data_IF_588163436534
#
_entry.id   IF_588163436534
#
_cell.length_a   1.000
_cell.length_b   1.000
_cell.length_c   1.000
_cell.angle_alpha   90.00
_cell.angle_beta   90.00
_cell.angle_gamma   90.00
#
_symmetry.space_group_name_H-M   'P 1'
#
loop_
_entity.id
_entity.type
_entity.pdbx_description
1 polymer ?
#
# COMPACT_ATOMS: atom_id res chain seq x y z
N UNK A 1 22.57 22.10 19.21
CA UNK A 1 21.81 22.96 18.46
C UNK A 1 21.34 22.43 16.78
N UNK A 2 22.12 21.41 16.67
CA UNK A 2 21.59 20.05 15.63
C UNK A 2 20.31 19.74 15.26
N UNK A 3 19.50 19.40 16.13
CA UNK A 3 18.19 18.72 16.19
C UNK A 3 17.58 19.58 15.25
N UNK A 4 17.47 21.30 15.75
CA UNK A 4 16.66 21.43 15.07
C UNK A 4 16.94 22.48 13.46
N UNK A 5 18.23 22.27 13.29
CA UNK A 5 18.58 22.13 11.60
C UNK A 5 18.34 21.00 11.00
N UNK A 6 18.43 19.88 11.73
CA UNK A 6 18.18 18.43 11.16
C UNK A 6 16.76 18.62 10.91
N UNK A 7 15.62 19.09 11.65
CA UNK A 7 14.54 18.92 11.38
C UNK A 7 14.09 19.70 10.20
N UNK A 8 14.59 21.40 9.98
CA UNK A 8 14.42 22.01 9.10
C UNK A 8 14.40 21.67 7.82
N UNK A 9 15.94 20.87 7.68
CA UNK A 9 16.29 20.43 6.64
C UNK A 9 14.80 18.99 5.91
N UNK A 10 14.72 18.13 6.67
CA UNK A 10 13.89 17.10 6.55
C UNK A 10 12.32 17.48 5.79
N UNK A 11 12.22 18.62 7.12
CA UNK A 11 10.96 19.27 6.59
C UNK A 11 10.94 20.13 4.82
N UNK A 12 12.18 20.47 4.67
CA UNK A 12 12.13 21.23 3.34
C UNK A 12 12.50 20.44 2.59
N UNK A 13 12.97 18.91 2.66
CA UNK A 13 12.61 18.31 1.92
C UNK A 13 11.29 17.58 1.42
N UNK A 14 10.47 17.09 2.27
CA UNK A 14 9.48 16.98 2.23
C UNK A 14 8.35 17.92 1.41
N UNK A 15 8.36 19.11 1.71
CA UNK A 15 7.51 20.01 1.34
C UNK A 15 8.24 20.26 -0.38
N UNK A 16 9.46 20.12 -0.18
CA UNK A 16 9.56 20.30 -1.78
C UNK A 16 9.15 18.99 -2.71
N UNK A 17 9.23 17.52 -1.99
CA UNK A 17 8.31 16.58 -2.89
C UNK A 17 7.60 16.49 -2.72
N UNK A 18 6.34 17.26 -1.95
CA UNK A 18 4.59 17.38 -1.82
C UNK A 18 4.39 18.40 -3.05
N UNK A 19 5.35 19.45 -3.19
CA UNK A 19 5.16 20.25 -4.40
C UNK A 19 5.40 19.84 -5.39
N UNK A 20 6.18 18.68 -5.89
CA UNK A 20 6.42 18.52 -7.20
C UNK A 20 5.45 17.77 -7.17
N UNK A 21 4.65 17.24 -6.44
CA UNK A 21 3.38 15.67 -6.49
C UNK A 21 2.23 16.94 -7.11
N UNK A 22 1.79 17.65 -6.26
CA UNK A 22 0.50 18.79 -6.44
C UNK A 22 1.02 19.11 -7.60
N UNK A 23 1.81 19.82 -8.68
CA UNK A 23 2.08 20.35 -9.72
C UNK A 23 1.94 18.99 -10.65
N UNK A 24 2.75 17.85 -10.42
CA UNK A 24 2.49 16.76 -11.32
C UNK A 24 0.75 16.32 -11.63
N UNK A 25 0.05 16.90 -10.38
CA UNK A 25 -1.30 16.44 -10.28
C UNK A 25 -2.50 17.60 -11.49
N UNK A 26 -1.79 18.79 -10.96
CA UNK A 26 -2.53 19.88 -11.13
C UNK A 26 -2.54 20.89 -12.08
N UNK A 27 -0.85 21.00 -12.49
CA UNK A 27 -0.35 21.93 -13.76
C UNK A 27 -1.03 21.24 -14.91
N UNK A 28 -0.72 22.57 -15.92
CA UNK A 28 -1.46 22.41 -17.21
C UNK A 28 0.03 22.00 -17.68
N UNK A 29 0.00 21.35 -19.09
CA UNK A 29 0.75 20.26 -20.02
C UNK A 29 1.43 21.42 -20.30
N UNK A 30 2.04 22.81 -20.29
CA UNK A 30 2.84 23.38 -21.13
C UNK A 30 4.28 23.44 -19.30
N UNK A 31 2.96 23.81 -18.11
CA UNK A 31 3.69 24.23 -16.86
C UNK A 31 4.59 23.02 -16.36
N UNK A 32 3.76 21.44 -16.99
CA UNK A 32 4.65 20.17 -16.50
C UNK A 32 5.70 19.41 -17.28
N UNK A 33 5.82 19.82 -18.80
CA UNK A 33 6.81 19.90 -19.54
C UNK A 33 7.82 20.75 -19.06
N UNK A 34 8.06 22.03 -18.25
CA UNK A 34 9.08 22.44 -18.21
C UNK A 34 9.26 22.41 -16.72
N UNK A 35 8.36 21.88 -16.21
CA UNK A 35 8.45 21.40 -14.34
C UNK A 35 9.62 19.83 -14.57
N UNK A 36 8.99 19.16 -15.69
CA UNK A 36 9.77 17.87 -15.97
C UNK A 36 11.18 17.82 -16.61
N UNK A 37 11.42 18.33 -17.12
CA UNK A 37 12.73 19.20 -17.75
C UNK A 37 13.54 19.68 -16.59
N UNK A 38 13.53 20.74 -16.03
CA UNK A 38 14.25 20.85 -14.92
C UNK A 38 14.50 20.04 -13.51
N UNK A 39 13.56 19.18 -13.31
CA UNK A 39 13.52 18.56 -11.77
C UNK A 39 13.97 16.70 -12.03
N UNK A 40 13.46 16.37 -13.22
CA UNK A 40 13.64 15.01 -13.50
C UNK A 40 15.66 15.13 -13.28
N UNK A 41 15.86 15.76 -13.92
CA UNK A 41 17.84 15.78 -13.68
C UNK A 41 18.08 15.68 -12.81
N UNK A 42 17.55 16.49 -11.61
CA UNK A 42 18.10 16.60 -10.51
C UNK A 42 17.28 15.26 -9.59
N UNK A 43 16.22 15.04 -9.82
CA UNK A 43 15.95 13.54 -9.08
C UNK A 43 16.45 12.46 -9.48
N UNK A 44 16.55 12.02 -10.51
CA UNK A 44 17.77 11.46 -11.21
C UNK A 44 19.32 11.20 -10.69
N UNK A 45 19.48 12.72 -10.59
CA UNK A 45 20.86 12.42 -9.85
C UNK A 45 20.78 12.30 -8.08
N UNK A 46 20.07 13.05 -7.45
CA UNK A 46 19.65 12.43 -6.19
C UNK A 46 19.79 11.32 -6.15
N UNK A 47 19.03 10.27 -6.65
CA UNK A 47 18.50 8.87 -6.99
C UNK A 47 20.01 8.24 -7.30
N UNK A 48 21.02 7.92 -7.86
CA UNK A 48 22.10 8.21 -8.19
C UNK A 48 23.31 8.14 -7.25
N UNK A 49 23.21 9.31 -6.65
CA UNK A 49 24.10 9.63 -5.67
C UNK A 49 23.83 8.31 -4.59
N UNK A 50 22.73 8.69 -4.29
CA UNK A 50 21.96 7.81 -2.80
C UNK A 50 22.28 5.97 -3.45
N UNK A 51 22.44 6.13 -4.58
CA UNK A 51 22.38 4.30 -4.99
C UNK A 51 24.31 4.35 -5.00
N UNK A 52 24.87 5.15 -5.32
CA UNK A 52 26.55 4.95 -5.35
C UNK A 52 26.88 4.42 -3.98
N UNK A 53 26.29 5.52 -2.87
CA UNK A 53 26.41 5.41 -1.46
C UNK A 53 25.91 4.10 -0.96
N UNK A 54 25.01 3.11 -1.66
CA UNK A 54 24.96 2.04 -1.31
C UNK A 54 25.17 0.64 -2.67
N UNK A 55 26.37 0.98 -2.98
CA UNK A 55 26.71 -0.07 -3.54
C UNK A 55 27.39 -0.95 -3.00
N UNK A 56 27.29 -2.10 -3.10
CA UNK A 56 27.43 -3.56 -2.50
C UNK A 56 29.45 -3.30 -2.38
N UNK A 57 29.99 -2.96 -1.34
CA UNK A 57 31.52 -3.11 -1.19
C UNK A 57 32.01 -4.63 -1.55
N UNK A 58 33.51 -4.93 -1.66
CA UNK A 58 34.35 -6.07 -2.08
C UNK A 58 33.93 -7.51 -1.66
N UNK A 59 32.93 -7.07 -0.25
CA UNK A 59 31.80 -8.64 0.42
C UNK A 59 30.91 -8.80 -0.30
N UNK A 60 30.22 -7.76 -0.54
CA UNK A 60 28.94 -8.09 -1.27
C UNK A 60 27.72 -6.81 -0.16
N UNK A 61 28.31 -6.34 0.83
CA UNK A 61 27.58 -5.68 1.85
C UNK A 61 27.23 -4.43 1.43
N UNK A 62 26.73 -3.78 2.00
CA UNK A 62 26.21 -2.14 2.19
C UNK A 62 26.79 -1.59 2.72
N UNK A 63 28.00 -0.49 2.40
CA UNK A 63 28.74 0.09 3.51
C UNK A 63 27.60 0.99 4.27
N UNK A 64 26.70 1.24 3.82
CA UNK A 64 26.18 2.54 4.62
C UNK A 64 24.99 1.72 5.81
N UNK A 65 24.35 0.62 5.17
CA UNK A 65 23.34 0.31 5.75
C UNK A 65 24.38 -0.69 6.90
N UNK A 66 25.42 -1.44 6.91
CA UNK A 66 26.06 -2.18 7.66
C UNK A 66 26.76 -1.17 8.86
N UNK A 67 26.80 -1.74 10.10
CA UNK A 67 27.58 -1.80 10.96
C UNK A 67 28.60 -2.31 11.41
N UNK A 68 29.46 -1.99 12.45
CA UNK A 68 30.44 -2.95 12.92
C UNK A 68 29.66 -4.41 13.74
N UNK A 69 28.57 -4.22 13.97
CA UNK A 69 27.63 -5.13 14.65
C UNK A 69 26.65 -5.87 14.00
N UNK A 70 26.41 -5.53 12.77
CA UNK A 70 25.18 -5.89 11.91
C UNK A 70 25.75 -5.38 10.45
N UNK A 71 25.18 -6.64 9.93
CA UNK A 71 25.77 -6.98 7.80
C UNK A 71 24.75 -6.70 7.27
N UNK A 72 24.72 -5.50 6.27
CA UNK A 72 23.69 -5.86 5.67
C UNK A 72 23.75 -6.03 3.86
N UNK A 73 23.39 -7.29 3.41
CA UNK A 73 23.66 -7.64 1.56
C UNK A 73 23.06 -6.74 1.05
N UNK A 74 23.41 -6.30 0.19
CA UNK A 74 22.93 -6.08 -1.27
C UNK A 74 21.97 -6.64 -1.60
N UNK A 75 20.95 -6.79 -2.29
CA UNK A 75 20.43 -5.33 -2.53
C UNK A 75 19.52 -5.24 -1.48
N UNK A 76 20.37 -3.81 -0.54
CA UNK A 76 19.41 -3.74 0.91
C UNK A 76 18.03 -2.98 0.89
N UNK A 77 17.47 -2.22 1.41
CA UNK A 77 16.00 -1.74 1.75
C UNK A 77 16.54 -0.26 0.48
N UNK A 78 17.23 0.81 0.41
CA UNK A 78 17.48 1.46 -0.59
C UNK A 78 17.76 0.85 -1.98
N UNK A 79 18.06 -0.04 -2.29
CA UNK A 79 17.77 -0.46 -3.83
C UNK A 79 16.66 -1.40 -3.97
N UNK A 80 16.04 -1.72 -2.59
CA UNK A 80 14.54 -2.21 -3.06
C UNK A 80 13.41 -0.87 -3.17
N UNK A 81 14.13 -0.41 -2.84
CA UNK A 81 12.62 1.10 -2.53
C UNK A 81 13.32 2.23 -4.05
N UNK A 82 14.17 1.42 -4.59
CA UNK A 82 14.95 2.05 -5.90
C UNK A 82 14.55 1.10 -7.82
N UNK A 83 14.04 0.07 -6.77
CA UNK A 83 13.45 -0.88 -7.74
C UNK A 83 11.91 -0.34 -7.93
N UNK A 84 11.60 -0.78 -6.91
CA UNK A 84 10.25 -0.46 -6.62
C UNK A 84 9.65 1.10 -7.74
N UNK A 85 10.46 1.97 -7.14
CA UNK A 85 10.05 3.59 -8.08
C UNK A 85 10.07 3.63 -9.23
N UNK A 86 11.06 3.34 -9.66
CA UNK A 86 12.45 3.59 -10.92
C UNK A 86 11.97 2.50 -12.18
N UNK A 87 11.61 0.96 -11.83
CA UNK A 87 11.74 -0.08 -12.17
C UNK A 87 10.48 -0.70 -12.09
N UNK A 88 9.72 -1.14 -11.20
CA UNK A 88 8.26 -2.04 -11.12
C UNK A 88 7.04 -1.16 -11.35
N UNK A 89 7.75 0.46 -10.80
CA UNK A 89 6.29 1.28 -11.20
C UNK A 89 6.66 2.53 -12.50
N UNK A 90 7.54 2.33 -12.80
CA UNK A 90 8.24 3.03 -14.46
C UNK A 90 7.40 2.46 -15.67
N UNK A 91 6.64 3.54 -16.61
CA UNK A 91 6.30 3.29 -17.80
C UNK A 91 4.73 2.88 -17.98
N UNK A 92 3.79 2.16 -17.16
CA UNK A 92 2.23 1.76 -17.16
C UNK A 92 1.66 3.58 -17.33
N UNK A 93 0.94 3.67 -18.48
CA UNK A 93 0.27 4.82 -18.37
C UNK A 93 -0.74 4.35 -17.37
N UNK A 94 -0.42 5.47 -16.08
CA UNK A 94 -1.79 5.26 -15.04
C UNK A 94 -3.07 5.62 -15.55
N UNK A 95 -3.66 4.75 -16.30
CA UNK A 95 -4.92 5.03 -16.89
C UNK A 95 -5.63 4.38 -15.76
N UNK A 96 -7.06 5.06 -14.76
CA UNK A 96 -7.67 4.36 -14.08
C UNK A 96 -7.87 3.20 -13.33
N UNK A 97 -6.80 3.88 -11.71
CA UNK A 97 -6.50 3.14 -10.70
C UNK A 97 -8.28 3.95 -9.85
N UNK A 98 -8.60 4.58 -10.73
CA UNK A 98 -9.92 5.31 -9.76
C UNK A 98 -11.53 4.09 -10.31
N UNK A 99 -11.27 2.99 -10.30
CA UNK A 99 -12.22 1.75 -10.02
C UNK A 99 -12.53 1.50 -8.64
N UNK A 100 -14.24 1.69 -8.91
CA UNK A 100 -14.53 1.80 -7.50
C UNK A 100 -14.00 0.40 -7.02
N UNK A 101 -13.71 -0.43 -5.79
CA UNK A 101 -14.16 -1.68 -5.24
C UNK A 101 -15.26 -1.94 -5.89
N UNK A 102 -15.71 -3.18 -6.43
CA UNK A 102 -17.06 -4.09 -6.80
C UNK A 102 -17.64 -4.43 -5.69
N UNK A 103 -18.57 -4.01 -5.30
CA UNK A 103 -19.01 -4.13 -4.32
C UNK A 103 -19.48 -5.50 -4.35
N UNK A 104 -19.13 -6.50 -3.36
CA UNK A 104 -19.69 -8.27 -2.82
C UNK A 104 -21.20 -7.84 -3.14
N UNK A 105 -21.87 -8.74 -4.19
CA UNK A 105 -23.29 -9.03 -3.63
C UNK A 105 -23.86 -9.30 -2.47
N UNK A 106 -24.86 -8.80 -1.91
CA UNK A 106 -25.28 -9.02 -0.93
C UNK A 106 -26.20 -10.12 -1.50
N UNK A 107 -26.03 -11.70 -0.88
CA UNK A 107 -26.71 -12.25 -1.09
C UNK A 107 -28.18 -12.50 -0.62
N UNK A 108 -29.42 -12.57 -1.09
CA UNK A 108 -30.53 -12.36 -0.55
C UNK A 108 -30.78 -13.24 0.52
N UNK A 109 -31.00 -13.35 1.66
CA UNK A 109 -31.87 -14.23 2.77
C UNK A 109 -33.45 -14.39 1.92
N UNK A 110 -33.25 -15.84 1.46
CA UNK A 110 -35.16 -16.31 1.36
C UNK A 110 -36.04 -16.82 2.64
N UNK A 111 -36.50 -16.27 2.97
CA UNK A 111 -37.60 -16.60 3.74
C UNK A 111 -39.11 -16.57 3.21
N UNK A 112 -39.76 -17.82 3.16
CA UNK A 112 -40.79 -18.72 3.24
C UNK A 112 -40.60 -19.80 2.98
N UNK A 113 -41.81 -20.48 3.94
CA UNK A 113 -43.23 -20.07 4.03
C UNK A 113 -44.28 -21.11 3.89
N UNK A 114 -44.25 -22.36 4.48
CA UNK A 114 -45.50 -23.55 4.57
C UNK A 114 -46.29 -23.78 3.23
N UNK A 115 -46.28 -24.96 3.66
CA UNK A 115 -47.96 -25.90 3.87
C UNK A 115 -48.04 -27.42 3.36
N UNK A 116 -49.79 -28.06 3.99
CA UNK A 116 -49.07 -29.00 4.74
C UNK A 116 -49.96 -30.73 4.34
N UNK A 117 -49.72 -31.58 5.24
CA UNK A 117 -49.91 -32.66 5.06
C UNK A 117 -50.72 -33.62 5.80
N UNK A 118 -51.47 -33.97 6.29
CA UNK A 118 -52.21 -35.14 6.90
C UNK A 118 -51.86 -36.55 7.46
N UNK A 119 -51.94 -36.98 7.90
CA UNK A 119 -51.96 -38.78 8.40
C UNK A 119 -52.38 -38.78 9.97
N UNK A 120 -53.60 -38.78 10.14
CA UNK A 120 -53.73 -39.89 11.08
C UNK A 120 -53.49 -40.82 11.77
N UNK A 121 -53.47 -40.60 13.55
CA UNK A 121 -53.38 -41.75 14.61
C UNK A 121 -54.50 -41.59 16.03
N UNK A 122 -54.95 -41.89 15.75
CA UNK A 122 -56.18 -41.90 17.01
C UNK A 122 -56.07 -43.08 18.13
N UNK A 123 -55.51 -43.15 19.32
CA UNK A 123 -55.99 -43.67 20.09
C UNK A 123 -56.17 -43.44 21.67
N UNK A 124 -56.82 -43.01 22.73
CA UNK A 124 -57.34 -42.83 23.58
C UNK A 124 -56.99 -43.77 24.84
N UNK A 125 -56.53 -43.58 25.91
CA UNK A 125 -56.95 -44.24 26.99
C UNK A 125 -56.71 -43.90 28.50
N UNK A 126 -57.52 -43.43 29.61
CA UNK A 126 -56.91 -42.61 31.09
C UNK A 126 -57.51 -43.85 31.14
N UNK A 127 -57.34 -44.33 32.95
CA UNK A 127 -56.68 -43.72 33.75
C UNK A 127 -56.15 -43.73 35.13
N UNK A 128 -56.22 -42.93 36.63
CA UNK A 128 -55.67 -43.36 37.83
C UNK A 128 -54.37 -43.02 38.31
N UNK A 129 -54.28 -42.76 39.45
CA UNK A 129 -54.30 -42.29 40.95
C UNK A 129 -53.82 -41.90 41.72
N UNK A 130 -53.78 -41.03 42.95
CA UNK A 130 -52.61 -40.22 43.82
C UNK A 130 -52.35 -40.94 44.92
N UNK A 131 -51.37 -40.81 45.77
CA UNK A 131 -51.03 -41.57 47.25
C UNK A 131 -49.18 -41.87 46.44
N UNK A 132 -48.16 -41.31 47.42
CA UNK A 132 -47.92 -40.85 48.83
C UNK A 132 -46.95 -40.01 49.15
#
# INVERSE_FOLDING_TARGET
>A
MDQILGQVLRNAVWERLDMLADLATRADAQSLVSVARSELPRLTEGWRAMLTAHEPDERGDCPTCSTRWHRCKAPCSVWQVAHEHLVAGGLAPQQDLRRPSRRKPKVPAQTRGTTPGEATGRHALIPQVAHH
#
